data_IF_599283764951
#
_entry.id   IF_599283764951
#
_cell.length_a   1.000
_cell.length_b   1.000
_cell.length_c   1.000
_cell.angle_alpha   90.00
_cell.angle_beta   90.00
_cell.angle_gamma   90.00
#
_symmetry.space_group_name_H-M   'P 1'
#
loop_
_entity.id
_entity.type
_entity.pdbx_description
1 polymer ?
#
# COMPACT_ATOMS: atom_id res chain seq x y z
N UNK A 1 1.06 -21.57 32.60
CA UNK A 1 0.90 -22.35 31.39
C UNK A 1 1.32 -21.18 30.23
N UNK A 2 2.37 -21.29 30.32
CA UNK A 2 2.87 -20.03 28.80
C UNK A 2 2.58 -21.47 27.32
N UNK A 3 2.50 -20.55 27.07
CA UNK A 3 1.30 -21.15 25.36
C UNK A 3 2.55 -20.51 24.48
N UNK A 4 3.73 -21.24 24.51
CA UNK A 4 4.62 -20.96 23.16
C UNK A 4 4.06 -21.67 22.01
N UNK A 5 3.39 -20.30 20.94
CA UNK A 5 2.66 -20.94 20.12
C UNK A 5 4.02 -21.83 19.08
N UNK A 6 3.87 -23.63 18.97
CA UNK A 6 4.59 -24.08 17.99
C UNK A 6 3.82 -23.99 16.64
N UNK A 7 5.08 -23.48 15.83
CA UNK A 7 4.31 -22.60 14.57
C UNK A 7 4.66 -23.61 13.46
N UNK A 8 4.39 -25.29 13.84
CA UNK A 8 4.49 -25.96 12.85
C UNK A 8 3.32 -26.37 12.39
N UNK A 9 1.74 -25.85 12.88
CA UNK A 9 0.70 -25.99 12.60
C UNK A 9 0.54 -25.49 10.98
N UNK A 10 1.44 -24.59 10.37
CA UNK A 10 0.91 -23.71 9.00
C UNK A 10 1.16 -24.93 7.93
N UNK A 11 -0.62 -25.26 7.18
CA UNK A 11 -1.05 -26.07 6.22
C UNK A 11 -0.75 -25.31 5.04
N UNK A 12 0.21 -24.16 5.13
CA UNK A 12 0.68 -23.42 4.03
C UNK A 12 1.81 -24.08 3.15
N UNK A 13 2.63 -25.15 3.94
CA UNK A 13 2.96 -26.51 3.21
C UNK A 13 2.61 -27.00 1.70
N UNK A 14 1.51 -26.84 1.97
CA UNK A 14 0.36 -27.78 0.70
C UNK A 14 0.24 -26.79 -0.92
N UNK A 15 0.28 -25.28 -0.25
CA UNK A 15 -0.08 -24.09 -1.41
C UNK A 15 1.39 -23.11 -1.99
N UNK A 16 1.99 -23.55 -0.85
CA UNK A 16 3.76 -23.20 -0.96
C UNK A 16 4.55 -24.78 -0.66
N UNK A 17 4.41 -25.28 -1.94
CA UNK A 17 5.27 -26.21 -1.99
C UNK A 17 6.47 -27.10 -0.91
N UNK A 18 6.55 -27.81 -0.18
CA UNK A 18 7.47 -27.99 0.79
C UNK A 18 9.06 -28.10 0.01
N UNK A 19 9.69 -27.10 -0.09
CA UNK A 19 10.78 -27.38 -0.86
C UNK A 19 11.48 -27.69 0.44
N UNK A 20 11.78 -28.92 0.09
CA UNK A 20 12.82 -29.65 1.34
C UNK A 20 14.61 -28.99 2.02
N UNK A 21 14.36 -28.76 3.36
CA UNK A 21 15.61 -28.06 4.06
C UNK A 21 16.84 -28.91 3.76
N UNK A 22 17.68 -28.58 2.80
CA UNK A 22 19.07 -28.76 2.75
C UNK A 22 19.86 -27.84 3.00
N UNK A 23 20.78 -28.15 4.18
CA UNK A 23 21.26 -27.79 4.92
C UNK A 23 22.87 -27.66 4.26
N UNK A 24 23.40 -26.62 4.35
CA UNK A 24 24.69 -26.17 4.70
C UNK A 24 25.42 -25.68 3.67
N UNK A 25 26.11 -24.64 3.47
CA UNK A 25 27.11 -23.98 2.80
C UNK A 25 26.98 -22.80 2.09
N UNK A 26 26.14 -21.81 2.36
CA UNK A 26 25.74 -20.48 1.18
C UNK A 26 27.09 -19.87 0.48
N UNK A 27 27.64 -19.67 -0.88
CA UNK A 27 26.56 -19.08 -1.35
C UNK A 27 26.42 -19.69 -3.30
N UNK A 28 25.45 -19.23 -3.55
CA UNK A 28 25.06 -19.03 -5.04
C UNK A 28 23.61 -18.37 -5.29
N UNK A 29 22.71 -17.22 -4.80
CA UNK A 29 21.31 -17.32 -5.22
C UNK A 29 20.07 -17.94 -4.47
N UNK A 30 20.21 -17.10 -3.04
CA UNK A 30 19.21 -17.18 -1.99
C UNK A 30 17.71 -17.65 -2.71
N UNK A 31 17.66 -19.43 -2.91
CA UNK A 31 16.25 -19.75 -3.07
C UNK A 31 15.78 -20.30 -1.43
N UNK A 32 13.86 -19.97 -1.75
CA UNK A 32 12.90 -20.82 -1.60
C UNK A 32 11.82 -20.73 -2.86
N UNK A 33 11.90 -21.34 -3.90
CA UNK A 33 10.90 -21.49 -5.01
C UNK A 33 9.59 -20.58 -4.84
N UNK A 34 9.17 -19.85 -3.89
CA UNK A 34 7.75 -19.08 -3.56
C UNK A 34 7.92 -18.47 -5.28
N UNK A 35 6.26 -19.17 -6.10
CA UNK A 35 6.16 -18.22 -7.38
C UNK A 35 6.49 -17.12 -7.38
N UNK A 36 6.38 -15.69 -6.62
CA UNK A 36 6.71 -14.61 -6.53
C UNK A 36 8.19 -14.50 -6.94
N UNK A 37 9.16 -14.99 -5.91
CA UNK A 37 10.73 -14.90 -5.88
C UNK A 37 11.06 -15.46 -7.90
N UNK A 38 10.46 -16.37 -7.89
CA UNK A 38 10.56 -17.19 -9.55
C UNK A 38 10.11 -16.52 -10.24
N UNK A 39 9.00 -15.55 -10.11
CA UNK A 39 8.64 -14.50 -11.23
C UNK A 39 9.80 -13.09 -11.31
N UNK A 40 9.90 -12.57 -10.41
CA UNK A 40 10.92 -11.60 -10.13
C UNK A 40 12.51 -12.25 -10.75
N UNK A 41 13.03 -13.15 -10.67
CA UNK A 41 14.42 -14.24 -10.63
C UNK A 41 14.23 -14.33 -12.35
N UNK A 42 12.77 -15.09 -12.85
CA UNK A 42 12.62 -15.29 -14.51
C UNK A 42 12.62 -14.27 -14.95
N UNK A 43 11.77 -13.26 -14.21
CA UNK A 43 11.85 -11.91 -15.56
C UNK A 43 13.62 -11.34 -15.74
N UNK A 44 14.25 -11.41 -14.69
CA UNK A 44 15.46 -10.57 -14.38
C UNK A 44 16.68 -11.66 -15.42
N UNK A 45 16.29 -12.95 -15.64
CA UNK A 45 16.81 -13.82 -16.62
C UNK A 45 16.59 -14.08 -18.15
N UNK A 46 15.07 -13.63 -18.15
CA UNK A 46 14.72 -13.41 -19.72
C UNK A 46 15.29 -11.95 -20.51
N UNK A 47 15.26 -10.82 -19.69
CA UNK A 47 16.40 -9.76 -20.42
C UNK A 47 17.74 -10.39 -20.37
N UNK A 48 17.95 -10.46 -21.91
CA UNK A 48 19.55 -11.44 -21.86
C UNK A 48 20.60 -10.38 -21.31
N UNK A 49 21.08 -9.59 -19.79
CA UNK A 49 21.28 -8.74 -19.69
C UNK A 49 20.87 -8.32 -18.16
N UNK A 50 21.82 -7.97 -17.00
CA UNK A 50 21.37 -7.52 -15.77
C UNK A 50 20.13 -6.94 -16.12
N UNK A 51 19.33 -6.74 -15.57
CA UNK A 51 17.60 -5.66 -15.15
C UNK A 51 18.49 -5.30 -13.84
N UNK A 52 19.26 -3.96 -14.18
CA UNK A 52 19.20 -3.02 -13.34
C UNK A 52 18.20 -2.75 -12.36
N UNK A 53 17.99 -3.43 -11.10
CA UNK A 53 17.47 -3.32 -9.76
C UNK A 53 17.26 -1.52 -9.55
N UNK A 54 18.33 -0.81 -10.09
CA UNK A 54 18.58 0.41 -9.92
C UNK A 54 18.46 1.60 -10.94
N UNK A 55 17.54 2.43 -10.52
CA UNK A 55 17.11 3.56 -11.50
C UNK A 55 17.70 4.89 -11.02
N UNK A 56 19.21 5.07 -11.62
CA UNK A 56 19.70 5.84 -10.70
C UNK A 56 19.43 7.12 -11.49
N UNK A 57 18.56 7.77 -12.30
CA UNK A 57 17.82 9.15 -12.69
C UNK A 57 17.16 9.06 -12.48
N UNK A 58 16.67 8.31 -12.30
CA UNK A 58 14.59 8.57 -11.74
C UNK A 58 14.86 8.32 -10.11
N UNK A 59 13.57 8.83 -9.97
CA UNK A 59 13.17 9.49 -7.87
C UNK A 59 13.97 9.52 -7.62
N UNK A 60 14.72 11.47 -7.96
CA UNK A 60 15.33 11.88 -7.10
C UNK A 60 15.13 12.19 -6.29
N UNK A 61 14.05 13.34 -5.30
CA UNK A 61 13.62 12.93 -4.57
C UNK A 61 13.70 11.87 -3.09
N UNK A 62 13.44 11.11 -4.04
CA UNK A 62 12.95 9.55 -2.99
C UNK A 62 14.11 8.90 -2.70
N UNK A 63 15.16 9.51 -3.56
CA UNK A 63 16.67 9.02 -3.28
C UNK A 63 17.08 9.42 -2.72
N UNK A 64 16.96 10.65 -2.14
CA UNK A 64 17.63 11.77 -1.31
C UNK A 64 17.33 11.11 0.02
N UNK A 65 15.90 10.80 -0.02
CA UNK A 65 15.19 10.58 1.42
C UNK A 65 15.49 9.43 2.02
N UNK A 66 15.41 7.72 1.02
CA UNK A 66 15.67 6.75 1.07
C UNK A 66 16.87 6.77 1.60
N UNK A 67 18.08 7.22 0.91
CA UNK A 67 19.59 6.80 1.00
C UNK A 67 19.92 5.48 0.68
N UNK A 68 20.46 4.42 1.30
CA UNK A 68 20.51 3.43 1.11
C UNK A 68 19.89 2.46 1.90
N UNK A 69 19.11 2.81 2.11
CA UNK A 69 17.52 1.93 2.81
C UNK A 69 17.52 1.91 4.28
N UNK A 70 18.58 2.08 4.76
CA UNK A 70 19.64 1.52 6.11
C UNK A 70 18.37 1.63 7.00
N UNK A 71 18.50 1.05 8.54
CA UNK A 71 17.66 1.30 9.70
C UNK A 71 17.88 2.43 10.30
N UNK A 72 19.18 2.95 10.09
CA UNK A 72 19.72 4.41 10.49
C UNK A 72 18.82 5.91 9.71
N UNK A 73 18.71 5.55 8.63
CA UNK A 73 17.66 6.66 7.51
C UNK A 73 16.13 6.27 7.64
N UNK A 74 15.76 5.14 7.82
CA UNK A 74 14.58 4.65 8.58
C UNK A 74 14.08 5.52 10.02
N UNK A 75 14.72 5.66 11.22
CA UNK A 75 15.30 5.82 12.06
C UNK A 75 15.15 7.65 12.10
N UNK A 76 16.07 7.65 11.36
CA UNK A 76 15.83 9.64 10.85
C UNK A 76 14.58 10.15 10.53
N UNK A 77 14.04 9.50 9.20
CA UNK A 77 13.01 9.62 8.84
C UNK A 77 11.84 9.90 9.86
N UNK A 78 11.94 8.56 10.73
CA UNK A 78 10.54 8.65 11.75
C UNK A 78 11.26 9.20 13.12
N UNK A 79 11.86 10.26 12.66
CA UNK A 79 11.91 11.34 14.02
C UNK A 79 11.53 12.64 13.03
N UNK A 80 11.69 13.09 12.05
CA UNK A 80 10.87 14.20 11.36
C UNK A 80 9.46 13.77 11.02
N UNK A 81 9.06 12.17 10.51
CA UNK A 81 7.52 12.30 10.94
C UNK A 81 6.81 12.31 12.18
N UNK A 82 7.66 11.65 13.05
CA UNK A 82 7.26 12.00 15.01
C UNK A 82 6.78 13.68 15.24
N UNK A 83 7.92 14.24 14.74
CA UNK A 83 8.10 15.65 14.75
C UNK A 83 6.81 16.44 14.23
N UNK A 84 6.57 15.98 13.08
CA UNK A 84 5.64 16.87 11.95
C UNK A 84 3.89 16.15 13.17
N UNK A 85 3.72 15.11 13.48
CA UNK A 85 2.84 14.72 14.02
C UNK A 85 2.20 15.52 15.52
N UNK A 86 3.01 15.68 15.72
CA UNK A 86 3.73 16.84 17.40
C UNK A 86 3.29 18.29 16.94
N UNK A 87 3.44 18.37 15.73
CA UNK A 87 3.60 20.16 15.28
C UNK A 87 1.83 20.00 14.98
N UNK A 88 1.18 19.02 14.52
CA UNK A 88 -0.64 18.92 14.28
C UNK A 88 -0.85 18.69 15.46
N UNK A 89 -0.87 18.19 16.84
CA UNK A 89 -1.02 18.15 18.14
C UNK A 89 -0.81 19.60 18.73
N UNK A 90 0.07 20.17 18.09
CA UNK A 90 -0.08 21.84 18.94
C UNK A 90 -0.72 22.96 17.71
N UNK A 91 -1.24 22.34 16.58
CA UNK A 91 -2.03 23.31 15.88
C UNK A 91 -3.03 23.43 16.57
N UNK A 92 -3.72 21.78 16.85
CA UNK A 92 -5.09 21.61 17.74
C UNK A 92 -5.58 23.26 18.80
N UNK A 93 -6.56 23.42 18.61
CA UNK A 93 -6.98 25.10 18.95
C UNK A 93 -6.62 26.00 19.11
N UNK A 94 -5.41 26.12 17.68
CA UNK A 94 -5.21 27.61 17.54
C UNK A 94 -6.17 28.29 17.08
N UNK A 95 -6.55 29.27 17.47
CA UNK A 95 -7.92 29.66 17.20
C UNK A 95 -7.95 31.43 16.30
N UNK A 96 -6.65 31.58 15.56
CA UNK A 96 -6.13 32.42 14.54
C UNK A 96 -5.32 31.49 13.34
N UNK A 97 -5.66 31.68 12.31
CA UNK A 97 -5.37 31.10 10.88
C UNK A 97 -4.02 32.35 10.78
N UNK A 98 -2.54 31.46 11.54
CA UNK A 98 -1.61 31.76 11.40
C UNK A 98 -1.11 31.46 10.21
N UNK A 99 -0.65 31.53 9.02
CA UNK A 99 0.63 31.25 8.04
C UNK A 99 1.19 29.95 8.40
N UNK A 100 1.55 29.36 9.47
CA UNK A 100 2.28 28.49 10.37
C UNK A 100 0.96 27.32 10.81
N UNK A 101 -0.21 27.53 10.56
CA UNK A 101 -1.20 26.48 10.59
C UNK A 101 -1.13 25.39 9.83
N UNK A 102 -0.71 23.91 10.67
CA UNK A 102 -0.21 22.96 9.87
C UNK A 102 -1.74 21.92 9.40
N UNK A 103 -2.82 22.07 9.71
CA UNK A 103 -3.87 22.23 9.80
C UNK A 103 -4.88 22.80 9.25
N UNK A 104 -5.59 22.28 8.19
CA UNK A 104 -6.96 23.08 7.27
C UNK A 104 -7.95 21.94 7.54
N UNK A 105 -9.33 22.81 7.60
CA UNK A 105 -10.61 22.75 7.83
C UNK A 105 -11.18 22.45 6.07
N UNK A 106 -11.45 21.18 6.18
CA UNK A 106 -11.91 21.20 4.68
C UNK A 106 -13.36 21.00 4.33
N UNK A 107 -13.62 21.82 2.66
CA UNK A 107 -15.36 21.24 2.63
C UNK A 107 -15.00 21.02 1.20
N UNK A 108 -16.15 20.34 0.91
CA UNK A 108 -16.69 20.20 -0.87
C UNK A 108 -17.01 21.53 -1.43
N UNK A 109 -16.83 21.60 -2.55
CA UNK A 109 -17.41 22.96 -3.20
C UNK A 109 -19.17 22.74 -3.38
N UNK A 110 -19.44 23.82 -3.64
CA UNK A 110 -21.51 23.77 -3.62
C UNK A 110 -21.54 22.59 -4.97
N UNK A 111 -20.99 22.17 -5.73
CA UNK A 111 -21.00 21.58 -6.95
C UNK A 111 -21.01 20.13 -6.55
N UNK A 112 -19.77 19.74 -6.04
CA UNK A 112 -19.56 18.47 -5.56
C UNK A 112 -20.64 17.80 -4.22
N UNK A 113 -20.57 19.09 -3.48
CA UNK A 113 -21.58 18.62 -2.50
C UNK A 113 -22.90 18.18 -3.35
N UNK A 114 -23.57 19.28 -4.24
CA UNK A 114 -24.78 18.67 -4.90
C UNK A 114 -24.71 17.06 -5.45
N UNK A 115 -23.61 17.30 -6.15
CA UNK A 115 -23.34 15.75 -7.03
C UNK A 115 -23.46 14.45 -6.30
N UNK A 116 -23.48 14.71 -4.47
CA UNK A 116 -22.30 13.88 -3.64
C UNK A 116 -24.28 13.33 -2.99
N UNK A 117 -25.08 14.64 -2.93
CA UNK A 117 -26.59 14.42 -2.37
C UNK A 117 -27.59 13.45 -3.53
N UNK A 118 -26.77 13.93 -4.91
CA UNK A 118 -27.63 13.12 -6.03
C UNK A 118 -27.30 11.54 -5.69
N UNK A 119 -26.04 11.64 -5.80
CA UNK A 119 -25.22 10.21 -5.60
C UNK A 119 -25.97 9.36 -4.36
N UNK A 120 -26.17 9.79 -3.04
CA UNK A 120 -27.16 9.62 -2.12
C UNK A 120 -28.28 9.13 -2.48
N UNK A 121 -29.05 9.92 -2.99
CA UNK A 121 -30.51 9.66 -3.29
C UNK A 121 -30.91 8.66 -4.23
N UNK A 122 -29.63 8.20 -4.70
CA UNK A 122 -29.33 7.24 -5.96
C UNK A 122 -29.26 5.60 -5.26
N UNK A 123 -29.17 5.56 -3.75
CA UNK A 123 -28.70 4.77 -2.95
C UNK A 123 -26.90 4.34 -2.93
N UNK A 124 -26.55 5.37 -3.59
CA UNK A 124 -24.94 4.85 -3.51
C UNK A 124 -24.08 5.88 -2.30
N UNK A 125 -24.66 5.28 -1.55
CA UNK A 125 -23.73 4.92 -0.26
C UNK A 125 -22.07 4.28 -0.34
N UNK A 126 -21.25 5.08 0.38
CA UNK A 126 -20.40 4.07 0.92
C UNK A 126 -20.73 3.27 2.49
N UNK A 127 -20.50 1.96 2.07
CA UNK A 127 -20.40 1.27 3.51
C UNK A 127 -19.89 2.04 4.86
N UNK A 128 -20.19 1.82 5.76
CA UNK A 128 -19.20 2.31 6.75
C UNK A 128 -17.61 1.33 7.02
N UNK A 129 -16.83 1.86 7.72
CA UNK A 129 -15.67 1.11 7.83
C UNK A 129 -15.58 0.58 9.20
N UNK A 130 -15.17 -1.06 8.85
CA UNK A 130 -15.65 -1.90 9.37
C UNK A 130 -16.49 -3.25 9.14
N UNK A 131 -16.29 -3.69 7.49
CA UNK A 131 -16.87 -4.59 7.05
C UNK A 131 -15.58 -5.71 7.14
N UNK A 132 -14.11 -4.84 6.73
CA UNK A 132 -13.33 -5.54 7.28
C UNK A 132 -12.34 -6.60 8.06
N UNK A 133 -13.55 -5.99 9.53
CA UNK A 133 -13.39 -7.21 10.79
C UNK A 133 -13.97 -8.18 10.58
N UNK A 134 -14.58 -8.38 9.27
CA UNK A 134 -15.51 -9.74 9.40
C UNK A 134 -15.12 -10.87 8.67
N UNK A 135 -14.49 -12.00 9.27
CA UNK A 135 -13.77 -13.03 8.76
C UNK A 135 -14.29 -13.68 7.57
N UNK A 136 -13.25 -14.19 7.07
CA UNK A 136 -13.44 -14.07 5.34
C UNK A 136 -14.31 -15.69 5.50
N UNK A 137 -14.31 -16.25 4.40
CA UNK A 137 -15.41 -17.09 3.74
C UNK A 137 -14.15 -18.71 4.25
N UNK A 138 -15.19 -19.30 4.98
CA UNK A 138 -15.01 -20.66 5.27
C UNK A 138 -14.17 -21.56 3.98
N UNK A 139 -14.53 -21.44 2.53
CA UNK A 139 -13.86 -22.04 1.46
C UNK A 139 -12.81 -21.02 1.04
N UNK A 140 -12.47 -19.90 1.77
CA UNK A 140 -11.17 -19.25 1.22
C UNK A 140 -10.21 -19.72 2.29
N UNK A 141 -10.77 -20.00 3.59
CA UNK A 141 -9.91 -20.44 4.75
C UNK A 141 -9.41 -21.74 4.61
N UNK A 142 -10.12 -22.47 3.84
CA UNK A 142 -9.78 -24.13 3.63
C UNK A 142 -8.82 -23.78 2.52
N UNK A 143 -8.99 -23.32 1.50
CA UNK A 143 -8.20 -23.26 0.37
C UNK A 143 -6.52 -22.84 0.98
N UNK A 144 -6.84 -21.68 1.89
CA UNK A 144 -5.11 -21.59 2.42
C UNK A 144 -5.10 -22.34 3.71
N UNK A 145 -5.50 -23.42 3.94
CA UNK A 145 -5.38 -24.26 5.14
C UNK A 145 -5.11 -23.18 6.54
N UNK A 146 -5.76 -22.43 6.30
CA UNK A 146 -6.21 -21.21 7.48
C UNK A 146 -7.25 -21.21 8.04
N UNK A 147 -8.04 -21.88 8.22
CA UNK A 147 -9.20 -22.22 9.13
C UNK A 147 -8.87 -22.41 10.36
N UNK A 148 -7.97 -22.91 11.35
CA UNK A 148 -7.56 -22.71 12.60
C UNK A 148 -6.37 -21.74 13.36
N UNK A 149 -6.53 -20.52 12.29
CA UNK A 149 -5.50 -19.73 12.26
C UNK A 149 -6.03 -18.99 13.25
N UNK A 150 -5.30 -17.94 13.81
CA UNK A 150 -5.94 -16.36 15.04
C UNK A 150 -7.00 -15.78 14.38
N UNK A 151 -8.00 -15.66 15.04
CA UNK A 151 -8.84 -14.53 14.48
C UNK A 151 -8.40 -13.17 13.72
N UNK A 152 -7.67 -12.67 14.42
CA UNK A 152 -7.14 -11.44 14.07
C UNK A 152 -6.72 -11.21 12.14
N UNK A 153 -6.13 -12.38 12.02
CA UNK A 153 -5.16 -13.36 10.55
C UNK A 153 -6.33 -13.19 9.46
N UNK A 154 -7.45 -13.57 10.42
CA UNK A 154 -8.33 -14.54 9.30
C UNK A 154 -9.74 -13.40 9.17
N UNK A 155 -9.70 -11.94 9.08
CA UNK A 155 -10.56 -11.19 8.87
C UNK A 155 -10.29 -11.08 7.64
N UNK A 156 -10.82 -10.33 6.94
CA UNK A 156 -10.82 -9.98 5.41
C UNK A 156 -10.05 -8.85 5.45
N UNK A 157 -9.59 -7.78 6.28
CA UNK A 157 -8.59 -7.09 6.15
C UNK A 157 -7.40 -7.48 6.32
N UNK A 158 -7.34 -8.33 7.37
CA UNK A 158 -5.62 -8.81 7.89
C UNK A 158 -5.33 -9.90 6.62
N UNK A 159 -6.16 -10.79 6.38
CA UNK A 159 -6.09 -11.75 5.59
C UNK A 159 -5.57 -11.40 3.54
N UNK A 160 -6.22 -10.34 3.29
CA UNK A 160 -5.44 -9.61 1.90
C UNK A 160 -4.38 -8.55 2.32
N UNK A 161 -4.79 -8.25 2.96
CA UNK A 161 -4.19 -6.95 3.45
C UNK A 161 -2.29 -7.25 4.52
N UNK A 162 -2.33 -8.13 5.04
CA UNK A 162 -1.10 -8.52 5.45
C UNK A 162 -0.68 -9.90 4.50
N UNK A 163 -1.52 -10.92 4.92
CA UNK A 163 -1.17 -12.42 4.94
C UNK A 163 -0.96 -12.37 2.63
N UNK A 164 -1.84 -11.95 2.25
CA UNK A 164 -2.10 -12.13 0.66
C UNK A 164 -0.67 -10.81 0.20
N UNK A 165 -0.46 -10.36 0.74
CA UNK A 165 1.08 -9.08 0.65
C UNK A 165 2.40 -9.67 0.32
N UNK A 166 2.30 -10.71 1.86
CA UNK A 166 3.60 -11.11 2.16
C UNK A 166 3.98 -12.67 1.03
N UNK A 167 2.27 -13.19 0.89
CA UNK A 167 2.25 -14.35 -0.49
C UNK A 167 2.68 -13.46 -1.52
N UNK A 168 2.29 -12.70 -2.18
CA UNK A 168 2.43 -12.26 -3.52
C UNK A 168 4.38 -11.44 -3.56
N UNK A 169 4.40 -11.04 -2.45
CA UNK A 169 6.11 -10.46 -2.04
C UNK A 169 7.27 -11.59 -2.25
N UNK A 170 6.57 -12.54 -1.62
CA UNK A 170 7.30 -13.86 -0.92
C UNK A 170 8.12 -13.55 0.12
N UNK A 171 8.08 -14.98 0.67
CA UNK A 171 8.70 -14.94 1.91
C UNK A 171 10.14 -16.41 1.88
N UNK A 172 11.11 -16.53 3.04
CA UNK A 172 12.16 -17.74 3.51
C UNK A 172 11.27 -18.52 3.19
N UNK A 173 10.31 -19.06 3.76
CA UNK A 173 9.16 -20.25 3.96
C UNK A 173 8.20 -19.93 4.48
N UNK A 174 7.27 -20.97 4.73
CA UNK A 174 6.13 -20.65 5.06
C UNK A 174 5.86 -20.02 6.34
N UNK A 175 6.58 -20.69 7.40
CA UNK A 175 6.42 -20.37 8.99
C UNK A 175 6.98 -18.82 8.81
N UNK A 176 8.47 -18.81 8.02
CA UNK A 176 8.28 -17.08 8.65
C UNK A 176 7.71 -16.31 6.89
N UNK A 177 6.96 -16.71 6.95
CA UNK A 177 5.83 -15.89 5.81
C UNK A 177 4.38 -15.55 6.79
N UNK A 178 4.56 -16.52 7.78
CA UNK A 178 3.26 -16.46 8.60
C UNK A 178 3.40 -15.60 9.89
N UNK A 179 4.74 -15.47 10.18
CA UNK A 179 5.51 -14.52 11.21
C UNK A 179 5.76 -13.32 10.45
N UNK A 180 5.94 -12.96 9.30
CA UNK A 180 6.09 -11.49 8.78
C UNK A 180 4.54 -10.72 8.55
N UNK A 181 3.75 -12.13 8.20
CA UNK A 181 2.81 -11.14 7.94
C UNK A 181 1.49 -10.54 9.25
N UNK A 182 2.03 -11.71 10.31
CA UNK A 182 1.98 -11.36 11.64
C UNK A 182 2.48 -9.97 12.16
N UNK A 183 3.78 -9.65 12.06
CA UNK A 183 4.61 -8.39 12.41
C UNK A 183 3.82 -7.04 11.16
N UNK A 184 3.43 -7.40 10.50
CA UNK A 184 2.76 -6.55 9.41
C UNK A 184 0.98 -5.91 9.49
N UNK A 185 0.79 -7.13 10.68
CA UNK A 185 -0.65 -6.41 11.11
C UNK A 185 -0.36 -4.77 12.04
N UNK A 186 0.86 -4.70 12.56
CA UNK A 186 1.16 -3.10 12.93
C UNK A 186 0.41 -2.46 12.44
N UNK A 187 0.19 -2.63 10.84
CA UNK A 187 -0.71 -1.52 10.40
C UNK A 187 -2.33 -1.77 10.75
N UNK A 188 -2.93 -2.88 11.15
CA UNK A 188 -3.81 -3.07 11.69
C UNK A 188 -4.17 -2.32 13.19
N UNK A 189 -3.01 -2.06 14.09
CA UNK A 189 -3.21 -1.51 15.16
C UNK A 189 -3.93 -0.40 15.15
N UNK A 190 -3.92 0.93 14.16
CA UNK A 190 -4.23 2.01 13.53
C UNK A 190 -5.58 1.87 13.46
N UNK A 191 -6.40 0.74 13.22
CA UNK A 191 -7.60 0.14 12.79
C UNK A 191 -8.41 -0.11 14.44
N UNK A 192 -7.22 -0.05 15.20
CA UNK A 192 -8.28 -0.50 16.60
C UNK A 192 -8.71 -1.95 16.80
N UNK A 193 -7.45 -2.82 15.66
CA UNK A 193 -7.60 -4.61 16.09
C UNK A 193 -7.02 -5.12 17.58
N UNK A 194 -6.16 -4.15 18.27
CA UNK A 194 -5.78 -4.49 19.62
C UNK A 194 -6.65 -4.26 20.44
N UNK A 195 -7.70 -3.40 20.31
CA UNK A 195 -9.22 -3.32 21.56
C UNK A 195 -10.67 -4.62 21.00
N UNK A 196 -10.05 -4.94 19.57
CA UNK A 196 -11.12 -6.52 19.12
C UNK A 196 -10.51 -7.37 19.33
N UNK A 197 -9.14 -7.37 19.39
CA UNK A 197 -8.79 -9.17 19.61
C UNK A 197 -7.60 -8.94 20.91
N UNK A 198 -8.10 -9.64 21.90
CA UNK A 198 -7.42 -10.05 22.98
C UNK A 198 -6.41 -10.54 22.53
N UNK A 199 -5.62 -11.73 21.96
CA UNK A 199 -4.42 -11.73 21.76
C UNK A 199 -4.09 -11.18 20.59
N UNK A 200 -4.12 -9.95 20.28
CA UNK A 200 -3.91 -9.40 19.00
C UNK A 200 -1.67 -8.77 19.64
N UNK A 201 -1.74 -8.32 20.18
CA UNK A 201 -0.75 -7.96 21.35
C UNK A 201 0.13 -9.22 21.31
N UNK A 202 -0.50 -10.04 22.18
CA UNK A 202 0.58 -11.36 22.48
C UNK A 202 0.91 -12.24 21.10
N UNK A 203 0.37 -12.24 20.12
CA UNK A 203 0.14 -12.83 18.73
C UNK A 203 1.68 -11.42 17.86
N UNK A 204 1.53 -10.68 18.44
CA UNK A 204 2.44 -9.69 17.34
C UNK A 204 3.46 -9.77 18.33
N UNK A 205 3.62 -9.83 19.48
CA UNK A 205 5.01 -9.63 20.04
C UNK A 205 5.63 -11.35 20.37
N UNK A 206 4.96 -12.39 19.39
CA UNK A 206 5.48 -13.54 19.71
C UNK A 206 6.22 -13.51 18.16
N UNK A 207 5.57 -13.15 17.23
CA UNK A 207 6.30 -12.54 15.64
C UNK A 207 7.66 -11.61 15.53
N UNK A 208 7.32 -10.60 16.58
CA UNK A 208 8.87 -10.38 16.71
C UNK A 208 9.68 -10.59 16.99
N UNK A 209 9.54 -11.78 18.20
CA UNK A 209 10.75 -12.43 18.59
C UNK A 209 10.54 -13.64 17.83
N UNK A 210 10.15 -14.09 17.40
CA UNK A 210 10.39 -15.82 16.41
C UNK A 210 11.95 -16.03 15.75
N UNK A 211 12.51 -16.55 16.59
CA UNK A 211 13.52 -16.85 16.71
C UNK A 211 14.13 -17.63 15.13
N UNK A 212 12.97 -17.98 14.66
CA UNK A 212 13.22 -19.16 13.31
C UNK A 212 13.53 -17.90 12.26
N UNK A 213 12.39 -17.01 12.27
CA UNK A 213 12.04 -15.64 11.01
C UNK A 213 13.24 -15.16 11.48
N UNK A 214 13.80 -14.73 12.72
CA UNK A 214 14.95 -13.65 12.39
C UNK A 214 16.04 -14.22 12.16
N UNK A 215 16.41 -15.72 12.06
CA UNK A 215 17.93 -15.89 11.69
C UNK A 215 17.79 -16.30 9.68
N UNK A 216 16.35 -15.92 9.38
CA UNK A 216 16.16 -15.68 7.61
C UNK A 216 17.01 -14.81 6.99
N UNK A 217 17.18 -14.35 5.87
CA UNK A 217 18.16 -13.33 5.36
C UNK A 217 17.20 -12.57 5.17
N UNK A 218 17.69 -11.17 5.90
CA UNK A 218 16.73 -9.93 6.01
C UNK A 218 15.76 -9.98 7.33
N UNK A 219 15.86 -11.01 7.55
CA UNK A 219 15.03 -11.47 8.81
C UNK A 219 15.03 -10.44 9.46
N UNK A 220 16.14 -10.15 10.73
CA UNK A 220 16.91 -8.95 11.47
C UNK A 220 16.38 -7.92 11.56
N UNK A 221 16.43 -7.12 10.29
CA UNK A 221 16.49 -6.14 9.48
C UNK A 221 14.79 -5.53 9.50
N UNK A 222 13.96 -6.71 8.98
CA UNK A 222 12.48 -6.69 8.56
C UNK A 222 11.69 -6.22 10.14
N UNK A 223 11.91 -7.20 11.49
CA UNK A 223 12.12 -6.62 12.60
C UNK A 223 12.24 -5.75 12.87
N UNK A 224 13.61 -5.24 13.03
CA UNK A 224 13.75 -3.43 13.83
C UNK A 224 13.30 -2.89 13.20
N UNK A 225 12.83 -2.57 11.49
CA UNK A 225 11.97 -1.80 10.59
C UNK A 225 10.84 -1.71 11.02
N UNK A 226 10.20 -2.85 11.59
CA UNK A 226 8.64 -3.05 12.09
C UNK A 226 8.61 -2.13 13.55
N UNK A 227 9.83 -2.59 13.87
CA UNK A 227 9.66 -2.05 15.49
C UNK A 227 9.72 -0.44 15.11
N UNK A 228 10.50 0.37 14.21
CA UNK A 228 10.67 1.75 14.26
C UNK A 228 9.02 2.46 13.51
N UNK A 229 8.48 1.50 13.00
CA UNK A 229 7.25 1.56 12.40
C UNK A 229 6.29 1.84 13.64
N UNK A 230 6.24 0.92 14.10
CA UNK A 230 5.33 1.07 15.38
C UNK A 230 5.50 1.95 16.54
N UNK A 231 6.62 2.57 16.42
CA UNK A 231 6.79 3.60 17.46
C UNK A 231 6.17 4.83 16.61
N UNK A 232 6.07 5.44 15.47
CA UNK A 232 4.98 5.97 14.95
C UNK A 232 3.63 5.99 14.76
N UNK A 233 2.88 4.48 15.24
CA UNK A 233 1.67 4.11 14.86
C UNK A 233 1.55 4.96 16.23
N UNK A 234 2.47 4.39 17.17
CA UNK A 234 1.54 5.25 18.52
C UNK A 234 1.50 6.27 18.68
N UNK A 235 2.67 6.88 18.12
CA UNK A 235 2.25 8.43 18.39
C UNK A 235 1.26 9.21 17.48
N UNK A 236 0.90 8.28 16.67
CA UNK A 236 0.06 8.32 15.59
C UNK A 236 -1.67 8.04 16.28
N UNK A 237 -1.55 7.14 17.12
CA UNK A 237 -2.76 6.62 17.92
C UNK A 237 -3.21 7.67 19.04
N UNK A 238 -2.23 8.24 19.43
CA UNK A 238 -2.17 9.00 20.77
C UNK A 238 -2.36 10.13 20.21
N UNK A 239 -2.29 10.86 19.19
CA UNK A 239 -2.82 11.76 18.61
C UNK A 239 -4.18 12.09 18.24
N UNK A 240 -4.44 10.70 17.62
CA UNK A 240 -5.78 10.67 16.96
C UNK A 240 -7.13 10.39 18.55
N UNK A 241 -6.35 9.65 19.36
CA UNK A 241 -7.35 9.33 20.74
C UNK A 241 -7.32 10.44 21.58
N UNK A 242 -6.43 11.36 21.57
CA UNK A 242 -6.78 12.80 22.47
C UNK A 242 -7.31 13.60 21.46
N UNK A 243 -7.03 13.40 20.12
CA UNK A 243 -8.34 14.92 19.55
C UNK A 243 -9.65 14.36 18.72
N UNK A 244 -10.19 12.86 19.35
CA UNK A 244 -11.10 12.38 18.10
C UNK A 244 -12.19 13.35 17.85
N UNK A 245 -12.73 14.00 18.59
CA UNK A 245 -13.65 14.65 19.13
C UNK A 245 -13.85 16.27 18.24
N UNK A 246 -12.68 16.34 17.33
CA UNK A 246 -11.90 17.71 16.82
C UNK A 246 -11.43 17.19 15.36
N UNK A 247 -11.34 16.36 14.66
CA UNK A 247 -10.26 15.32 13.69
C UNK A 247 -11.22 16.10 12.79
N UNK A 248 -13.13 15.97 12.56
CA UNK A 248 -13.73 15.65 11.61
C UNK A 248 -13.87 16.89 10.52
N UNK A 249 -13.28 16.60 9.01
CA UNK A 249 -13.13 17.35 8.04
C UNK A 249 -11.93 17.88 8.44
N UNK A 250 -10.69 17.84 8.92
CA UNK A 250 -9.51 18.05 8.83
C UNK A 250 -8.42 17.30 8.26
N UNK A 251 -7.41 18.26 7.65
CA UNK A 251 -6.40 17.65 7.05
C UNK A 251 -5.29 18.09 7.24
N UNK A 252 -4.04 17.45 6.85
CA UNK A 252 -2.60 18.11 7.40
C UNK A 252 -2.12 18.96 6.10
N UNK A 253 -1.55 19.98 6.31
CA UNK A 253 -0.45 20.59 5.15
C UNK A 253 0.39 20.14 5.14
N UNK A 254 1.19 19.66 3.85
CA UNK A 254 2.60 18.97 4.06
C UNK A 254 3.23 20.34 2.69
N UNK A 255 4.60 20.14 2.34
CA UNK A 255 5.26 20.18 1.82
C UNK A 255 5.76 18.87 1.33
N UNK A 256 6.03 18.36 0.23
CA UNK A 256 6.66 16.91 -1.10
C UNK A 256 7.45 16.64 -0.15
N UNK A 257 8.40 16.81 0.61
CA UNK A 257 9.16 16.25 1.72
C UNK A 257 9.03 15.48 2.52
N UNK A 258 7.93 16.77 3.54
CA UNK A 258 6.97 15.61 4.69
C UNK A 258 6.15 14.88 4.14
N UNK A 259 5.12 15.25 3.05
CA UNK A 259 4.71 14.08 2.28
C UNK A 259 4.76 12.39 1.86
N UNK A 260 5.94 12.69 1.31
CA UNK A 260 6.63 11.38 1.19
C UNK A 260 7.08 10.47 2.72
N UNK A 261 8.01 11.94 3.53
CA UNK A 261 8.40 11.12 4.48
C UNK A 261 7.29 10.36 5.44
N UNK A 262 6.27 10.99 5.57
CA UNK A 262 5.32 10.78 6.74
C UNK A 262 4.22 9.78 5.92
N UNK A 263 4.09 9.78 4.63
CA UNK A 263 3.56 8.70 3.85
C UNK A 263 4.33 7.43 3.55
N UNK A 264 5.89 7.40 3.97
CA UNK A 264 6.57 6.02 3.77
C UNK A 264 5.87 5.41 5.38
N UNK A 265 5.67 6.25 6.54
CA UNK A 265 5.37 5.69 7.48
C UNK A 265 3.68 5.28 7.78
N UNK A 266 3.04 6.54 7.02
CA UNK A 266 1.45 5.96 7.14
C UNK A 266 1.48 3.99 6.27
N UNK A 267 2.33 3.76 5.33
CA UNK A 267 1.88 2.92 5.01
C UNK A 267 1.58 1.46 5.92
N UNK A 268 2.32 1.89 6.92
CA UNK A 268 2.99 1.02 8.32
C UNK A 268 3.21 -0.34 7.77
N UNK A 269 4.11 -0.59 6.88
CA UNK A 269 5.07 -1.72 5.67
C UNK A 269 6.08 -2.24 6.31
N UNK A 270 6.75 -0.94 7.03
CA UNK A 270 8.36 -1.20 7.02
C UNK A 270 9.18 -2.58 6.94
N UNK A 271 8.15 -2.82 7.71
CA UNK A 271 9.33 -4.68 7.50
C UNK A 271 9.07 -5.25 5.98
N UNK A 272 8.34 -4.32 5.36
CA UNK A 272 8.32 -5.17 4.11
C UNK A 272 9.33 -4.02 2.69
N UNK A 273 9.75 -2.96 3.49
CA UNK A 273 10.67 -1.74 3.10
C UNK A 273 11.72 -2.47 3.55
N UNK A 274 11.98 -2.84 4.15
CA UNK A 274 13.33 -3.42 5.02
C UNK A 274 13.80 -4.33 4.09
N UNK A 275 12.92 -5.66 4.09
CA UNK A 275 13.17 -6.91 3.74
C UNK A 275 13.35 -6.88 1.85
N UNK A 276 12.65 -5.61 1.35
CA UNK A 276 12.77 -5.44 -0.05
C UNK A 276 14.19 -4.82 -0.56
N UNK A 277 14.57 -3.86 0.22
CA UNK A 277 15.73 -3.18 -0.05
C UNK A 277 16.89 -4.47 0.24
N UNK A 278 16.79 -5.11 1.71
CA UNK A 278 17.92 -6.02 2.01
C UNK A 278 17.77 -7.26 0.52
N UNK A 279 16.93 -7.69 0.17
CA UNK A 279 16.97 -8.47 -1.11
C UNK A 279 17.66 -7.70 -2.43
N UNK A 280 17.84 -6.76 -2.17
CA UNK A 280 18.61 -5.67 -3.60
C UNK A 280 17.20 -4.53 -4.39
N UNK A 281 16.36 -4.68 -4.18
CA UNK A 281 15.35 -3.81 -4.77
C UNK A 281 15.88 -1.95 -4.29
N UNK A 282 15.61 -1.08 -5.57
CA UNK A 282 16.54 -0.02 -5.10
C UNK A 282 15.36 1.11 -3.97
N UNK A 283 16.19 1.56 -2.88
CA UNK A 283 15.62 2.19 -1.79
C UNK A 283 14.10 3.39 -2.26
N UNK A 284 14.79 3.98 -3.01
CA UNK A 284 13.98 5.18 -3.78
C UNK A 284 12.74 4.34 -4.06
N UNK A 285 12.98 3.61 -5.10
CA UNK A 285 12.01 3.14 -5.97
C UNK A 285 10.68 2.33 -4.94
N UNK A 286 10.98 1.68 -4.00
CA UNK A 286 10.27 0.89 -2.74
C UNK A 286 9.81 2.04 -1.89
N UNK A 287 10.09 3.25 -1.24
CA UNK A 287 9.93 4.65 -1.04
C UNK A 287 8.78 5.00 -1.67
N UNK A 288 9.16 4.97 -3.00
CA UNK A 288 8.00 5.56 -3.91
C UNK A 288 6.92 5.09 -3.92
N UNK A 289 6.77 3.26 -3.98
CA UNK A 289 5.69 2.43 -3.52
C UNK A 289 4.79 2.54 -2.52
N UNK A 290 5.68 2.63 -1.26
CA UNK A 290 4.99 3.12 -0.11
C UNK A 290 4.41 4.28 -0.09
N UNK A 291 5.19 5.54 -0.81
CA UNK A 291 3.98 6.70 -0.86
C UNK A 291 2.56 6.21 -1.38
N UNK A 292 3.06 5.66 -2.63
CA UNK A 292 1.88 5.41 -3.17
C UNK A 292 0.75 4.12 -3.07
N UNK A 293 1.43 3.94 -1.55
CA UNK A 293 0.64 2.73 -1.04
C UNK A 293 -0.58 3.25 -0.31
N UNK A 294 -0.50 4.33 0.53
CA UNK A 294 -0.66 5.07 1.54
C UNK A 294 -2.05 6.01 1.05
N UNK A 295 -2.77 5.95 -0.01
CA UNK A 295 -3.44 6.93 -0.56
C UNK A 295 -5.13 6.63 0.01
N UNK A 296 -5.33 5.39 1.44
CA UNK A 296 -6.57 5.61 1.77
C UNK A 296 -6.48 6.23 3.10
N UNK A 297 -5.70 6.77 3.80
CA UNK A 297 -5.12 7.38 4.99
C UNK A 297 -4.88 8.49 5.15
N UNK A 298 -5.90 9.40 5.59
CA UNK A 298 -5.15 10.97 6.19
C UNK A 298 -4.17 10.51 7.62
N UNK A 299 -3.05 11.84 7.17
CA UNK A 299 -2.11 11.18 8.43
C UNK A 299 -3.21 12.21 9.58
N UNK A 300 -3.95 13.04 9.18
CA UNK A 300 -4.98 13.42 10.33
C UNK A 300 -6.00 12.61 11.30
N UNK A 301 -7.02 11.94 10.42
CA UNK A 301 -7.67 10.81 11.13
C UNK A 301 -8.16 10.14 9.81
N UNK A 302 -7.30 9.01 10.15
CA UNK A 302 -7.72 7.42 9.09
C UNK A 302 -9.50 7.39 9.11
N UNK A 303 -10.13 8.12 9.80
CA UNK A 303 -11.26 8.05 9.78
C UNK A 303 -11.98 9.05 8.56
N UNK A 304 -11.05 10.26 8.41
CA UNK A 304 -11.65 11.70 7.67
C UNK A 304 -12.10 12.23 6.30
N UNK A 305 -12.54 10.76 6.26
CA UNK A 305 -13.90 11.07 4.80
C UNK A 305 -14.67 12.32 4.74
N UNK A 306 -14.78 13.04 4.04
CA UNK A 306 -15.94 14.13 4.02
C UNK A 306 -16.80 13.45 4.00
N UNK A 307 -17.09 12.35 4.52
CA UNK A 307 -18.24 11.26 5.45
C UNK A 307 -18.84 10.71 4.45
N UNK A 308 -18.10 9.49 3.25
CA UNK A 308 -18.57 8.25 2.20
C UNK A 308 -17.76 8.77 0.80
N UNK A 309 -17.23 10.14 0.57
CA UNK A 309 -15.92 10.11 -0.15
C UNK A 309 -14.77 9.85 -0.17
N UNK A 310 -14.37 8.29 0.51
CA UNK A 310 -13.11 8.11 0.27
C UNK A 310 -12.24 8.85 -1.06
N UNK A 311 -12.33 9.59 -1.17
CA UNK A 311 -11.17 10.15 -2.18
C UNK A 311 -10.04 9.45 -1.32
N UNK A 312 -8.78 9.93 -2.50
CA UNK A 312 -7.61 9.21 -1.65
C UNK A 312 -7.33 10.33 -0.52
N UNK A 313 -7.09 10.16 0.73
CA UNK A 313 -7.03 11.12 1.57
C UNK A 313 -6.04 11.68 1.58
N UNK A 314 -5.22 11.02 1.03
CA UNK A 314 -4.02 11.95 1.10
C UNK A 314 -3.44 12.87 -0.18
N UNK A 315 -4.81 12.75 -0.79
CA UNK A 315 -4.63 13.92 -1.95
C UNK A 315 -5.06 15.36 -1.25
N UNK A 316 -5.97 15.22 -0.24
CA UNK A 316 -6.38 16.34 0.26
C UNK A 316 -4.78 17.32 1.39
N UNK A 317 -4.39 16.61 1.20
CA UNK A 317 -2.93 17.24 2.06
C UNK A 317 -2.25 18.24 0.97
N UNK A 318 -2.65 18.08 -0.12
CA UNK A 318 -1.86 18.98 -1.49
C UNK A 318 -1.98 19.90 -1.47
N UNK A 319 -1.29 20.95 -1.78
CA UNK A 319 -1.53 22.16 -2.14
C UNK A 319 -2.42 23.05 -2.76
N UNK A 320 -3.01 22.21 -4.08
CA UNK A 320 -4.33 22.03 -4.74
C UNK A 320 -5.38 21.97 -3.99
N UNK A 321 -5.57 21.53 -2.61
CA UNK A 321 -6.80 21.55 -1.77
C UNK A 321 -6.28 21.98 -0.87
N UNK A 322 -5.57 22.21 -0.36
CA UNK A 322 -5.14 22.58 1.42
C UNK A 322 -4.76 24.08 1.35
N UNK A 323 -4.32 25.01 0.53
CA UNK A 323 -4.04 26.19 0.40
C UNK A 323 -5.57 26.80 0.28
N UNK A 324 -6.41 26.13 0.13
CA UNK A 324 -8.36 27.08 0.16
C UNK A 324 -8.81 26.43 0.73
N UNK A 325 -8.56 25.05 1.33
CA UNK A 325 -9.69 24.47 1.97
C UNK A 325 -10.73 23.70 1.35
N UNK A 326 -10.87 23.69 0.53
CA UNK A 326 -11.98 23.75 -0.92
C UNK A 326 -11.65 22.57 -1.92
N UNK A 327 -12.45 21.76 -1.58
CA UNK A 327 -12.20 20.17 -2.15
C UNK A 327 -13.20 21.12 -3.77
N UNK A 328 -12.53 20.51 -4.65
CA UNK A 328 -13.01 21.02 -5.89
C UNK A 328 -13.00 19.72 -6.60
N UNK A 329 -13.51 19.65 -8.06
CA UNK A 329 -13.65 18.12 -8.98
C UNK A 329 -12.44 18.26 -9.84
N UNK A 330 -11.76 19.87 -10.50
CA UNK A 330 -10.59 20.46 -11.02
C UNK A 330 -9.53 20.09 -10.31
N UNK A 331 -9.30 20.28 -8.82
CA UNK A 331 -8.79 19.98 -7.96
C UNK A 331 -8.24 18.38 -7.53
N UNK A 332 -9.33 18.10 -7.50
CA UNK A 332 -9.06 16.12 -7.62
C UNK A 332 -8.83 15.96 -8.35
N UNK A 333 -9.07 16.06 -9.93
CA UNK A 333 -8.50 15.56 -11.26
C UNK A 333 -7.43 16.40 -11.50
N UNK A 334 -6.69 17.48 -11.61
CA UNK A 334 -5.03 17.45 -11.06
C UNK A 334 -4.19 16.63 -10.63
N UNK A 335 -4.62 16.26 -8.95
CA UNK A 335 -3.71 15.44 -8.15
C UNK A 335 -3.88 13.97 -8.70
N UNK A 336 -5.00 13.95 -8.83
CA UNK A 336 -5.25 12.17 -9.48
C UNK A 336 -4.50 12.38 -10.55
N UNK A 337 -4.04 13.19 -11.74
CA UNK A 337 -2.96 12.62 -12.82
C UNK A 337 -1.99 13.14 -12.44
N UNK A 338 -1.48 13.75 -11.73
CA UNK A 338 -0.26 13.77 -10.89
C UNK A 338 0.24 12.66 -10.28
N UNK A 339 -0.67 11.96 -9.47
CA UNK A 339 -0.39 10.71 -8.44
C UNK A 339 0.00 9.24 -9.48
N UNK A 340 -1.27 9.65 -10.65
CA UNK A 340 -1.21 8.73 -11.77
C UNK A 340 -0.01 8.29 -12.21
N UNK A 341 0.38 9.67 -12.72
CA UNK A 341 1.90 9.59 -13.38
C UNK A 341 3.40 9.27 -12.79
N UNK A 342 3.16 9.88 -11.18
CA UNK A 342 4.08 8.98 -10.22
C UNK A 342 4.23 8.05 -9.95
N UNK A 343 3.17 6.83 -10.34
CA UNK A 343 2.87 5.81 -9.76
C UNK A 343 2.72 4.66 -11.58
N UNK A 344 3.01 5.71 -12.24
CA UNK A 344 3.03 4.52 -14.29
C UNK A 344 3.74 3.85 -14.47
N UNK A 345 4.88 3.94 -13.56
CA UNK A 345 6.00 2.67 -13.67
C UNK A 345 5.85 1.84 -13.29
N UNK A 346 5.24 1.68 -11.85
CA UNK A 346 5.20 0.80 -11.49
C UNK A 346 4.43 -0.31 -11.80
N UNK A 347 3.77 -0.81 -12.13
CA UNK A 347 3.21 -1.68 -12.86
C UNK A 347 3.20 -1.92 -15.29
N UNK A 348 4.11 -0.63 -15.06
CA UNK A 348 4.28 -0.92 -16.45
C UNK A 348 5.76 -1.29 -16.50
N UNK A 349 7.34 -0.64 -15.79
CA UNK A 349 8.41 -0.88 -15.61
C UNK A 349 8.47 -2.17 -14.53
N UNK A 350 7.99 -1.94 -13.23
CA UNK A 350 8.28 -2.46 -12.29
C UNK A 350 7.76 -3.56 -11.73
N UNK A 351 6.77 -4.01 -12.55
CA UNK A 351 5.51 -5.42 -11.84
C UNK A 351 6.08 -6.36 -11.23
N UNK A 352 7.39 -6.30 -12.07
CA UNK A 352 8.16 -8.00 -11.35
C UNK A 352 8.91 -7.30 -9.57
N UNK A 353 8.78 -6.27 -9.07
CA UNK A 353 9.46 -6.10 -7.97
C UNK A 353 8.26 -6.11 -6.74
N UNK A 354 8.25 -6.37 -5.86
CA UNK A 354 7.61 -7.31 -4.70
C UNK A 354 6.76 -5.99 -3.88
N UNK A 355 7.64 -4.60 -4.19
CA UNK A 355 6.16 -3.70 -3.67
C UNK A 355 5.38 -3.34 -4.78
N UNK A 356 6.06 -3.32 -6.09
CA UNK A 356 5.28 -2.92 -6.84
C UNK A 356 3.96 -3.73 -6.91
N UNK A 357 3.90 -4.93 -6.54
CA UNK A 357 3.06 -6.53 -6.73
C UNK A 357 2.32 -5.78 -5.34
N UNK A 358 2.95 -5.50 -4.29
CA UNK A 358 1.74 -5.11 -3.10
C UNK A 358 1.21 -4.04 -3.46
N UNK A 359 1.77 -3.22 -4.07
CA UNK A 359 0.64 -1.92 -4.41
C UNK A 359 -0.68 -2.10 -5.10
N UNK A 360 0.10 -3.19 -6.63
CA UNK A 360 -1.03 -3.37 -7.26
C UNK A 360 -2.27 -4.78 -6.24
N UNK A 361 -2.14 -5.13 -5.19
CA UNK A 361 -2.96 -5.75 -4.52
C UNK A 361 -4.16 -5.11 -3.61
N UNK A 362 -3.55 -3.46 -3.56
CA UNK A 362 -4.31 -2.73 -2.66
C UNK A 362 -5.48 -2.64 -3.24
N UNK A 363 -5.79 -2.89 -4.56
CA UNK A 363 -6.93 -2.42 -5.17
C UNK A 363 -7.97 -4.10 -4.75
N UNK A 364 -7.32 -4.92 -4.85
CA UNK A 364 -8.14 -5.98 -4.76
C UNK A 364 -8.78 -6.34 -3.20
N UNK A 365 -7.75 -5.45 -1.97
CA UNK A 365 -8.10 -5.29 -1.06
C UNK A 365 -9.24 -3.97 -0.32
N UNK A 366 -9.04 -3.32 -1.41
CA UNK A 366 -10.29 -2.01 -1.17
C UNK A 366 -11.22 -3.04 -1.83
N UNK A 367 -11.15 -3.91 -2.88
CA UNK A 367 -12.70 -4.81 -3.60
C UNK A 367 -13.20 -5.55 -2.46
N UNK A 368 -12.35 -6.72 -1.51
CA UNK A 368 -12.64 -7.32 -1.11
C UNK A 368 -13.43 -7.13 0.43
N UNK A 369 -12.90 -5.64 0.82
CA UNK A 369 -13.44 -5.05 1.74
C UNK A 369 -14.37 -4.29 1.76
N UNK A 370 -15.06 -4.45 1.00
CA UNK A 370 -16.22 -3.42 0.53
C UNK A 370 -15.92 -1.66 0.46
N UNK A 371 -14.54 -1.58 -0.10
CA UNK A 371 -14.04 -0.42 -0.07
C UNK A 371 -14.11 -0.13 -1.25
N UNK A 372 -14.49 -0.73 -2.60
CA UNK A 372 -14.36 -0.93 -3.83
C UNK A 372 -15.61 0.40 -4.43
N UNK A 373 -16.70 0.73 -3.40
CA UNK A 373 -17.76 1.73 -4.10
C UNK A 373 -16.72 2.83 -4.54
N UNK A 374 -14.92 3.40 -3.57
CA UNK A 374 -14.11 3.78 -4.09
C UNK A 374 -13.91 3.96 -5.76
N UNK A 375 -13.38 3.38 -5.90
CA UNK A 375 -13.07 2.42 -7.39
C UNK A 375 -14.46 2.64 -8.38
N UNK A 376 -15.32 2.79 -8.01
CA UNK A 376 -16.60 3.08 -8.25
C UNK A 376 -16.68 4.57 -8.79
N UNK A 377 -16.74 5.72 -7.74
CA UNK A 377 -16.75 6.96 -7.64
C UNK A 377 -15.77 7.55 -8.11
N UNK A 378 -14.03 7.34 -7.75
CA UNK A 378 -13.17 7.55 -8.54
C UNK A 378 -13.07 7.41 -10.10
N UNK A 379 -13.95 6.42 -10.71
CA UNK A 379 -14.13 5.80 -12.26
C UNK A 379 -15.73 6.03 -12.32
N UNK A 380 -16.55 6.69 -11.58
CA UNK A 380 -17.49 6.99 -11.87
C UNK A 380 -17.49 8.85 -12.41
N UNK A 381 -16.63 9.19 -11.75
CA UNK A 381 -15.64 10.39 -12.52
C UNK A 381 -15.12 10.27 -14.16
N UNK A 382 -15.17 8.72 -14.82
CA UNK A 382 -14.92 8.33 -15.93
C UNK A 382 -15.48 8.95 -16.95
N UNK A 383 -16.90 8.88 -17.13
CA UNK A 383 -17.64 9.80 -17.84
C UNK A 383 -17.11 10.97 -17.69
N UNK A 384 -16.06 11.90 -16.46
CA UNK A 384 -15.38 13.15 -16.81
C UNK A 384 -14.12 12.84 -17.33
N UNK A 385 -13.82 11.84 -17.28
CA UNK A 385 -12.20 11.51 -17.71
C UNK A 385 -12.33 11.61 -19.27
N UNK A 386 -11.15 11.71 -19.76
CA UNK A 386 -11.14 12.48 -21.14
C UNK A 386 -10.94 11.14 -22.30
N UNK A 387 -12.63 10.26 -22.50
CA UNK A 387 -11.87 9.25 -23.23
C UNK A 387 -10.95 9.36 -24.81
N UNK A 388 -9.95 9.03 -24.39
CA UNK A 388 -8.81 8.80 -25.55
C UNK A 388 -7.98 7.98 -25.26
N UNK A 389 -7.18 7.48 -26.46
CA UNK A 389 -5.92 6.95 -26.41
C UNK A 389 -4.85 8.09 -25.89
N UNK A 390 -4.36 8.62 -24.71
CA UNK A 390 -3.73 9.40 -24.20
C UNK A 390 -2.34 8.32 -24.40
N UNK A 391 -1.16 8.38 -24.72
CA UNK A 391 0.25 7.65 -24.30
C UNK A 391 0.34 7.85 -23.21
N UNK A 392 0.53 6.44 -22.56
CA UNK A 392 0.94 6.27 -20.85
C UNK A 392 2.00 7.41 -20.75
N UNK A 393 1.71 8.09 -19.30
CA UNK A 393 2.79 9.37 -19.40
C UNK A 393 2.94 8.83 -18.15
N UNK A 394 4.31 9.44 -17.61
CA UNK A 394 4.84 9.23 -16.25
C UNK A 394 5.70 11.03 -15.76
N UNK A 395 6.07 10.84 -14.70
CA UNK A 395 6.59 11.82 -13.68
C UNK A 395 7.20 11.33 -12.67
N UNK A 396 8.51 12.07 -12.19
CA UNK A 396 8.74 11.58 -10.60
C UNK A 396 8.05 12.87 -10.12
N UNK A 397 8.54 12.06 -8.37
CA UNK A 397 7.37 12.51 -7.59
C UNK A 397 7.63 14.23 -7.71
N UNK A 398 8.92 14.54 -7.71
CA UNK A 398 9.34 15.86 -7.85
C UNK A 398 9.19 16.75 -9.41
N UNK A 399 8.49 16.01 -9.90
CA UNK A 399 8.40 16.69 -11.51
C UNK A 399 6.74 17.02 -11.49
N UNK A 400 5.77 15.60 -10.93
CA UNK A 400 4.67 15.76 -10.92
C UNK A 400 3.81 17.04 -9.30
N UNK A 401 5.24 17.39 -8.70
CA UNK A 401 4.77 18.10 -7.96
C UNK A 401 5.76 19.12 -7.50
N UNK A 402 5.24 20.23 -6.81
CA UNK A 402 6.22 21.48 -6.33
C UNK A 402 6.76 21.18 -5.28
N UNK A 403 7.90 21.81 -5.11
CA UNK A 403 8.14 22.13 -3.21
C UNK A 403 7.30 21.89 -2.24
N UNK A 404 5.95 22.54 -2.11
CA UNK A 404 4.89 22.92 -1.71
C UNK A 404 3.59 21.97 -2.24
N UNK A 405 4.07 20.58 -2.79
CA UNK A 405 3.19 20.12 -3.19
C UNK A 405 1.73 20.63 -3.72
N UNK A 406 2.07 21.55 -4.91
CA UNK A 406 1.04 21.97 -5.68
C UNK A 406 1.43 20.92 -7.05
N UNK A 407 0.47 20.46 -7.58
CA UNK A 407 0.50 20.06 -8.91
C UNK A 407 1.62 20.87 -9.99
N UNK A 408 2.20 20.54 -10.81
CA UNK A 408 2.90 21.08 -11.74
C UNK A 408 2.12 20.64 -13.03
N UNK A 409 1.21 19.83 -13.52
CA UNK A 409 1.19 19.48 -14.77
C UNK A 409 2.18 18.73 -15.51
N UNK A 410 3.22 18.66 -15.12
CA UNK A 410 4.36 18.03 -15.53
C UNK A 410 3.55 16.28 -16.32
N UNK A 411 4.24 16.14 -17.17
CA UNK A 411 4.34 14.58 -17.37
C UNK A 411 5.19 14.44 -18.91
N UNK A 412 5.33 13.38 -19.08
CA UNK A 412 6.24 13.23 -20.07
C UNK A 412 5.57 11.36 -20.78
N UNK A 413 5.38 11.34 -21.85
CA UNK A 413 5.47 9.67 -22.41
C UNK A 413 6.30 8.74 -21.88
N UNK A 414 5.80 7.28 -21.34
CA UNK A 414 6.44 6.35 -20.38
C UNK A 414 7.34 6.05 -21.60
N UNK A 415 8.79 5.89 -20.72
CA UNK A 415 9.82 5.79 -21.58
C UNK A 415 9.97 4.40 -22.17
N UNK A 416 9.56 3.40 -21.99
CA UNK A 416 9.57 2.13 -22.34
C UNK A 416 7.86 1.80 -22.47
N UNK A 417 7.10 2.74 -23.31
CA UNK A 417 5.70 3.10 -23.58
C UNK A 417 5.40 1.95 -24.00
N UNK A 418 4.19 0.84 -23.65
CA UNK A 418 3.10 -0.31 -23.94
C UNK A 418 2.61 -0.42 -25.36
N UNK A 419 2.46 -0.69 -25.49
CA UNK A 419 1.44 -0.44 -27.01
C UNK A 419 0.25 0.46 -26.97
N UNK A 420 -0.19 1.15 -26.26
CA UNK A 420 -0.71 2.63 -26.07
C UNK A 420 -1.84 1.79 -25.22
N UNK A 421 -1.87 0.43 -24.83
CA UNK A 421 -3.40 -0.39 -24.02
C UNK A 421 -3.63 -0.13 -22.74
N UNK A 422 -4.04 0.41 -21.76
CA UNK A 422 -4.97 0.65 -20.69
C UNK A 422 -4.05 -0.71 -19.68
N UNK A 423 -2.96 -1.90 -20.50
CA UNK A 423 -2.39 -2.62 -19.33
C UNK A 423 -1.22 -2.87 -20.67
N UNK A 424 -0.43 -2.50 -19.98
CA UNK A 424 1.40 -3.36 -20.99
C UNK A 424 1.56 -4.61 -21.10
N UNK A 425 1.99 -4.37 -22.48
CA UNK A 425 1.54 -5.68 -23.15
C UNK A 425 3.50 -6.36 -23.02
N UNK A 426 4.42 -5.57 -22.08
CA UNK A 426 5.72 -6.24 -21.87
C UNK A 426 5.17 -8.03 -20.80
N UNK A 427 4.46 -7.76 -20.11
CA UNK A 427 4.05 -9.26 -19.34
C UNK A 427 3.72 -9.99 -20.51
N UNK A 428 2.91 -9.79 -21.59
CA UNK A 428 2.46 -10.78 -22.65
C UNK A 428 3.96 -11.73 -23.27
N UNK A 429 4.69 -10.42 -23.76
CA UNK A 429 6.31 -10.84 -24.08
C UNK A 429 7.28 -11.73 -23.47
N UNK A 430 6.97 -11.43 -21.51
CA UNK A 430 7.69 -12.04 -20.72
C UNK A 430 7.09 -13.43 -20.27
N UNK A 431 5.73 -13.84 -20.95
CA UNK A 431 5.11 -15.57 -20.73
C UNK A 431 5.41 -16.16 -21.63
N UNK A 432 5.67 -15.25 -23.34
CA UNK A 432 6.66 -16.48 -24.25
C UNK A 432 7.61 -16.83 -23.45
N UNK A 433 8.61 -16.81 -22.12
CA UNK A 433 9.98 -16.60 -21.88
C UNK A 433 9.83 -17.69 -20.62
N UNK A 434 8.68 -17.75 -19.93
CA UNK A 434 8.20 -17.89 -18.51
C UNK A 434 8.37 -19.78 -18.13
N UNK A 435 8.93 -19.59 -17.27
CA UNK A 435 9.16 -21.60 -16.78
C UNK A 435 7.49 -21.78 -16.52
N UNK A 436 6.98 -20.75 -15.88
CA UNK A 436 5.43 -21.29 -15.50
C UNK A 436 3.81 -19.92 -16.06
N UNK A 437 3.91 -20.08 -16.95
CA UNK A 437 3.61 -18.86 -17.92
C UNK A 437 1.64 -18.90 -17.44
N UNK A 438 1.22 -20.31 -16.87
CA UNK A 438 0.00 -20.20 -16.44
C UNK A 438 -0.06 -19.16 -15.36
N UNK A 439 0.75 -19.67 -14.44
CA UNK A 439 0.33 -19.25 -12.93
C UNK A 439 0.90 -17.53 -13.24
N UNK A 440 1.65 -17.60 -13.86
CA UNK A 440 1.85 -15.98 -13.95
C UNK A 440 0.77 -15.01 -14.71
N UNK A 441 0.42 -15.68 -15.99
CA UNK A 441 -1.19 -15.27 -16.46
C UNK A 441 -2.31 -15.30 -15.39
N UNK A 442 -2.22 -16.27 -14.87
CA UNK A 442 -3.60 -15.93 -13.98
C UNK A 442 -3.42 -14.95 -12.89
N UNK A 443 -2.35 -14.38 -12.43
CA UNK A 443 -1.78 -13.37 -11.06
C UNK A 443 -1.49 -12.25 -12.07
N UNK A 444 -1.33 -12.13 -13.29
CA UNK A 444 -1.24 -10.47 -13.81
C UNK A 444 -2.93 -10.36 -13.74
N UNK A 445 -3.71 -11.60 -14.53
CA UNK A 445 -5.09 -11.28 -14.61
C UNK A 445 -6.03 -10.43 -13.30
N UNK A 446 -5.24 -11.37 -12.22
CA UNK A 446 -5.81 -10.88 -11.05
C UNK A 446 -5.37 -9.42 -9.91
N UNK A 447 -4.20 -9.32 -10.55
CA UNK A 447 -3.30 -7.88 -10.07
C UNK A 447 -4.04 -6.62 -10.93
N UNK A 448 -4.15 -6.85 -12.28
CA UNK A 448 -4.14 -5.80 -12.85
C UNK A 448 -5.33 -6.21 -14.15
N UNK A 449 -5.75 -6.93 -15.08
CA UNK A 449 -6.98 -7.10 -15.53
C UNK A 449 -8.22 -6.96 -14.98
N UNK A 450 -8.20 -7.95 -14.31
CA UNK A 450 -9.47 -8.05 -13.59
C UNK A 450 -10.10 -6.65 -12.63
N UNK A 451 -8.87 -6.06 -12.01
CA UNK A 451 -9.53 -4.77 -11.35
C UNK A 451 -9.57 -3.81 -12.52
N UNK A 452 -8.79 -3.45 -13.58
CA UNK A 452 -9.50 -2.60 -14.49
C UNK A 452 -10.59 -3.15 -15.21
N UNK A 453 -10.86 -3.93 -15.49
CA UNK A 453 -12.22 -4.61 -16.23
C UNK A 453 -12.96 -4.40 -15.32
N UNK A 454 -13.12 -4.43 -14.11
CA UNK A 454 -13.99 -4.11 -12.66
C UNK A 454 -13.96 -2.53 -12.60
N UNK A 455 -13.23 -1.82 -12.86
CA UNK A 455 -13.15 -0.21 -12.86
C UNK A 455 -13.63 0.38 -14.10
N UNK A 456 -13.58 -0.43 -15.10
CA UNK A 456 -14.19 0.01 -16.71
C UNK A 456 -15.97 -0.23 -16.67
N UNK A 457 -16.14 -1.52 -16.04
CA UNK A 457 -17.67 -2.06 -16.23
C UNK A 457 -18.64 -1.66 -15.06
N UNK A 458 -17.55 -1.12 -13.77
CA UNK A 458 -17.95 -0.23 -12.30
C UNK A 458 -19.34 -1.88 -12.30
N UNK A 459 -19.17 -2.94 -12.33
CA UNK A 459 -19.64 -4.28 -12.14
C UNK A 459 -18.75 -5.22 -11.36
N UNK A 460 -18.87 -5.83 -10.39
CA UNK A 460 -18.09 -7.25 -10.26
C UNK A 460 -19.28 -8.35 -11.03
N UNK A 461 -18.55 -8.52 -12.46
CA UNK A 461 -19.15 -9.97 -13.43
C UNK A 461 -17.65 -10.71 -13.34
N UNK A 462 -17.89 -11.30 -11.98
CA UNK A 462 -16.83 -12.34 -12.07
C UNK A 462 -16.52 -12.92 -10.67
N UNK A 463 -16.67 -12.07 -9.64
CA UNK A 463 -16.50 -12.67 -8.41
C UNK A 463 -17.81 -13.03 -7.51
N UNK A 464 -17.79 -14.46 -7.15
CA UNK A 464 -18.98 -15.08 -6.84
C UNK A 464 -20.13 -14.18 -6.14
N UNK A 465 -21.49 -14.22 -6.57
CA UNK A 465 -22.50 -13.63 -5.94
C UNK A 465 -22.69 -14.15 -4.45
N UNK A 466 -22.51 -12.81 -3.63
CA UNK A 466 -23.23 -13.20 -2.29
C UNK A 466 -24.36 -13.65 -2.17
N UNK A 467 -24.33 -15.04 -1.63
CA UNK A 467 -25.92 -15.29 -1.30
C UNK A 467 -26.20 -14.53 0.53
#
# INVERSE_FOLDING_TARGET
MDYQPTWSGCALDKVCSPIHPLNKSLPDKFRPDSPTQSWSQDYRESKTGYVSSSFPNEYKEARKLAGDGSLKTLIQLRDVSSTYIKTLSNSMGASEPSSNNSLIKLRLSDDLKRWKGEQHQLGRILPAKGTGLKRASDEVLEVLGASKWPEPLITRCALWGSVFFNMCIGAYDAPSMFSNAVTDMAFFREHGYHHVFPEFDSLFNSAMYDHHALQTPGGAERRAAVAIGVEYINDKIMFEEENQANLEALSAKMNRQTMQTVSLFESSLLGLVSESVFRGSDPAAVMNDMVLSCPATDVVDVGSDLVNSEVMNSFLNTADISDTGIVTEEALRRVYNAYAHAGARTLAERWWEPTARMLALLYQWHIVNHRHNFLRRAVLGYCKLQHGLSDQREADMDEAFDENLHSTGFSRPLKDACNGADTCDTVSHFLEHSKNPSLIRHLWQCLVSDPLEYVRKGRLTGFVKPN
#
